data_IF_626740092484
#
_entry.id   IF_626740092484
#
_cell.length_a   1.000
_cell.length_b   1.000
_cell.length_c   1.000
_cell.angle_alpha   90.00
_cell.angle_beta   90.00
_cell.angle_gamma   90.00
#
_symmetry.space_group_name_H-M   'P 1'
#
loop_
_entity.id
_entity.type
_entity.pdbx_description
1 polymer ?
#
# COMPACT_ATOMS: atom_id res chain seq x y z
N UNK A 1 -3.93 -75.37 -52.35
CA UNK A 1 -4.39 -76.35 -53.90
C UNK A 1 -5.16 -77.26 -53.47
N UNK A 2 -5.81 -77.74 -54.18
CA UNK A 2 -6.22 -77.78 -55.44
C UNK A 2 -7.71 -76.29 -55.43
N UNK A 3 -7.92 -75.47 -56.46
CA UNK A 3 -8.27 -75.67 -57.58
C UNK A 3 -9.64 -76.25 -58.14
N UNK A 4 -11.06 -75.72 -58.55
CA UNK A 4 -11.10 -74.32 -59.26
C UNK A 4 -12.24 -74.49 -59.14
N UNK A 5 -13.33 -73.39 -60.31
CA UNK A 5 -14.49 -73.79 -61.33
C UNK A 5 -15.77 -73.55 -60.42
N UNK A 6 -16.53 -72.65 -60.85
CA UNK A 6 -17.14 -71.75 -61.95
C UNK A 6 -18.10 -71.99 -62.37
N UNK A 7 -19.17 -71.19 -62.72
CA UNK A 7 -20.44 -70.80 -63.57
C UNK A 7 -21.53 -71.47 -63.35
N UNK A 8 -22.74 -70.79 -63.12
CA UNK A 8 -23.87 -70.87 -64.12
C UNK A 8 -24.99 -71.00 -63.62
N UNK A 9 -26.57 -70.63 -63.29
CA UNK A 9 -26.95 -69.44 -63.65
C UNK A 9 -28.18 -69.46 -63.85
N UNK A 10 -29.19 -68.32 -62.57
CA UNK A 10 -29.96 -68.16 -63.16
C UNK A 10 -31.05 -66.74 -62.84
N UNK A 11 -30.67 -65.93 -64.17
CA UNK A 11 -31.96 -65.66 -64.40
C UNK A 11 -33.17 -64.90 -64.11
N UNK A 12 -32.82 -63.74 -64.04
CA UNK A 12 -33.99 -62.43 -64.16
C UNK A 12 -34.01 -61.68 -65.51
N UNK A 13 -35.01 -61.76 -66.09
CA UNK A 13 -35.28 -61.11 -67.36
C UNK A 13 -35.02 -59.78 -67.64
N UNK A 14 -34.30 -59.29 -68.61
CA UNK A 14 -34.74 -57.59 -68.90
C UNK A 14 -36.18 -56.99 -69.34
N UNK A 15 -36.44 -56.49 -68.96
CA UNK A 15 -37.22 -55.14 -69.79
C UNK A 15 -36.44 -53.99 -70.34
N UNK A 16 -36.62 -53.56 -71.46
CA UNK A 16 -35.78 -52.80 -71.95
C UNK A 16 -36.98 -51.75 -72.22
N UNK A 17 -35.60 -50.45 -71.55
CA UNK A 17 -36.42 -48.60 -71.64
C UNK A 17 -35.23 -48.42 -72.17
N UNK A 18 -35.11 -47.79 -73.22
CA UNK A 18 -33.86 -46.83 -74.08
C UNK A 18 -33.53 -45.88 -73.51
N UNK A 19 -32.98 -45.17 -73.27
CA UNK A 19 -32.31 -43.71 -73.45
C UNK A 19 -30.74 -43.64 -74.19
N UNK A 20 -30.82 -42.63 -74.64
CA UNK A 20 -29.25 -42.72 -75.65
C UNK A 20 -28.36 -42.10 -74.79
N UNK A 21 -26.95 -42.79 -75.25
CA UNK A 21 -25.73 -42.06 -74.34
C UNK A 21 -25.39 -40.72 -74.30
N UNK A 22 -24.94 -39.87 -73.18
CA UNK A 22 -24.60 -38.55 -72.94
C UNK A 22 -23.28 -38.68 -72.72
N UNK A 23 -22.57 -38.44 -74.21
CA UNK A 23 -21.17 -37.87 -74.22
C UNK A 23 -21.07 -36.37 -73.80
N UNK A 24 -20.89 -35.82 -72.76
CA UNK A 24 -20.82 -34.34 -72.45
C UNK A 24 -20.33 -34.75 -70.99
N UNK A 25 -19.12 -35.29 -70.74
CA UNK A 25 -18.79 -35.17 -69.40
C UNK A 25 -17.43 -34.58 -69.15
N UNK A 26 -16.41 -34.62 -70.36
CA UNK A 26 -15.48 -33.90 -70.28
C UNK A 26 -14.90 -32.62 -70.54
N UNK A 27 -15.74 -31.55 -70.99
CA UNK A 27 -15.97 -30.43 -71.36
C UNK A 27 -16.41 -30.03 -69.73
N UNK A 28 -17.34 -30.29 -68.71
CA UNK A 28 -17.53 -29.40 -67.55
C UNK A 28 -16.59 -29.78 -66.63
N UNK A 29 -15.45 -31.20 -66.32
CA UNK A 29 -14.73 -31.43 -65.95
C UNK A 29 -13.65 -29.98 -66.03
N UNK A 30 -13.17 -29.86 -67.57
CA UNK A 30 -12.35 -29.41 -67.82
C UNK A 30 -12.80 -27.57 -67.39
N UNK A 31 -13.88 -26.76 -67.78
CA UNK A 31 -14.56 -26.08 -67.07
C UNK A 31 -14.46 -25.83 -65.31
N UNK A 32 -14.97 -26.71 -64.97
CA UNK A 32 -14.44 -26.93 -63.29
C UNK A 32 -13.06 -26.93 -62.99
N UNK A 33 -12.18 -27.72 -63.89
CA UNK A 33 -10.65 -27.20 -63.02
C UNK A 33 -9.76 -26.15 -63.54
N UNK A 34 -10.75 -25.49 -64.75
CA UNK A 34 -9.93 -24.15 -65.13
C UNK A 34 -10.48 -22.64 -63.98
N UNK A 35 -11.60 -22.66 -63.31
CA UNK A 35 -12.76 -22.18 -62.63
C UNK A 35 -11.67 -22.62 -61.01
N UNK A 36 -11.63 -23.71 -61.01
CA UNK A 36 -10.78 -23.60 -59.43
C UNK A 36 -9.27 -23.21 -60.07
N UNK A 37 -8.40 -23.24 -60.69
CA UNK A 37 -6.96 -22.64 -60.92
C UNK A 37 -7.28 -21.16 -61.04
N UNK A 38 -8.55 -20.70 -61.66
CA UNK A 38 -8.72 -19.17 -61.97
C UNK A 38 -8.92 -18.81 -59.98
N UNK A 39 -9.57 -19.11 -59.45
CA UNK A 39 -10.20 -18.91 -58.20
C UNK A 39 -8.99 -19.75 -57.18
N UNK A 40 -8.23 -20.26 -57.19
CA UNK A 40 -6.57 -20.34 -56.88
C UNK A 40 -5.49 -18.99 -56.97
N UNK A 41 -5.41 -18.43 -58.25
CA UNK A 41 -4.77 -17.53 -58.53
C UNK A 41 -5.20 -16.44 -58.27
N UNK A 42 -6.88 -16.25 -57.87
CA UNK A 42 -7.62 -15.25 -57.45
C UNK A 42 -7.01 -14.93 -55.91
N UNK A 43 -7.21 -15.83 -54.96
CA UNK A 43 -6.54 -16.17 -54.11
C UNK A 43 -4.99 -15.90 -53.26
N UNK A 44 -4.51 -16.01 -54.56
CA UNK A 44 -2.84 -15.85 -54.46
C UNK A 44 -2.81 -14.51 -54.76
N UNK A 45 -3.28 -13.80 -55.53
CA UNK A 45 -3.60 -12.30 -55.90
C UNK A 45 -3.78 -11.54 -54.75
N UNK A 46 -5.19 -12.13 -53.86
CA UNK A 46 -5.51 -11.61 -52.96
C UNK A 46 -4.65 -11.75 -51.58
N UNK A 47 -3.84 -12.51 -51.82
CA UNK A 47 -3.19 -12.21 -50.49
C UNK A 47 -1.61 -11.44 -50.92
N UNK A 48 -1.27 -11.68 -52.09
CA UNK A 48 -0.45 -10.28 -52.47
C UNK A 48 -0.67 -8.43 -52.23
N UNK A 49 -2.00 -8.39 -52.79
CA UNK A 49 -2.91 -7.32 -52.62
C UNK A 49 -3.11 -6.64 -51.38
N UNK A 50 -3.64 -7.60 -50.80
CA UNK A 50 -3.61 -7.40 -49.47
C UNK A 50 -3.36 -7.86 -48.00
N UNK A 51 -3.17 -8.94 -47.83
CA UNK A 51 -2.56 -9.67 -46.84
C UNK A 51 -0.51 -8.75 -46.23
N UNK A 52 -0.17 -8.86 -47.83
CA UNK A 52 1.50 -8.59 -47.49
C UNK A 52 1.21 -7.07 -47.11
N UNK A 53 0.97 -6.16 -47.21
CA UNK A 53 0.49 -4.36 -47.04
C UNK A 53 0.37 -4.33 -45.83
N UNK A 54 -1.32 -5.26 -45.53
CA UNK A 54 -1.62 -5.62 -44.21
C UNK A 54 -0.30 -5.82 -42.71
N UNK A 55 0.32 -6.54 -43.22
CA UNK A 55 1.22 -6.94 -42.19
C UNK A 55 3.14 -5.94 -42.05
N UNK A 56 3.06 -5.70 -43.52
CA UNK A 56 4.05 -5.04 -43.37
C UNK A 56 3.78 -3.26 -42.57
N UNK A 57 3.13 -3.62 -42.72
CA UNK A 57 1.86 -2.10 -42.24
C UNK A 57 2.20 -1.83 -40.43
N UNK A 58 1.36 -3.13 -40.18
CA UNK A 58 1.25 -4.13 -39.01
C UNK A 58 2.79 -3.47 -37.93
N UNK A 59 3.61 -4.05 -38.71
CA UNK A 59 5.25 -4.25 -38.43
C UNK A 59 5.65 -2.94 -38.43
N UNK A 60 5.31 -1.45 -39.17
CA UNK A 60 5.76 -0.60 -38.85
C UNK A 60 5.25 0.38 -38.01
N UNK A 61 3.79 -0.04 -37.63
CA UNK A 61 3.00 0.61 -36.21
C UNK A 61 3.57 -0.15 -34.97
N UNK A 62 4.06 -0.93 -35.40
CA UNK A 62 4.16 -1.59 -33.78
C UNK A 62 6.03 -1.32 -33.45
N UNK A 63 6.51 -1.16 -34.80
CA UNK A 63 7.95 -0.50 -33.83
C UNK A 63 8.10 0.82 -33.84
N UNK A 64 7.33 1.86 -34.55
CA UNK A 64 7.18 2.71 -34.12
C UNK A 64 6.35 3.37 -33.30
N UNK A 65 5.05 2.89 -32.64
CA UNK A 65 4.55 2.76 -31.29
C UNK A 65 5.81 2.29 -30.15
N UNK A 66 6.49 1.52 -30.50
CA UNK A 66 7.15 0.62 -29.29
C UNK A 66 8.34 1.67 -28.79
N UNK A 67 8.67 2.47 -30.31
CA UNK A 67 10.05 3.57 -30.00
C UNK A 67 9.65 5.05 -29.29
N UNK A 68 8.31 5.14 -29.93
CA UNK A 68 7.71 6.46 -29.41
C UNK A 68 7.19 5.93 -27.65
N UNK A 69 6.62 4.82 -27.24
CA UNK A 69 6.86 4.20 -25.96
C UNK A 69 7.86 4.59 -24.83
N UNK A 70 8.53 3.63 -25.51
CA UNK A 70 9.79 3.64 -25.04
C UNK A 70 10.43 4.96 -24.58
N UNK A 71 10.50 5.91 -25.74
CA UNK A 71 11.31 7.16 -25.53
C UNK A 71 10.36 8.08 -24.40
N UNK A 72 8.97 8.00 -23.88
CA UNK A 72 8.18 8.99 -23.37
C UNK A 72 7.90 7.96 -21.87
N UNK A 73 7.91 6.89 -21.81
CA UNK A 73 8.17 5.68 -20.75
C UNK A 73 9.61 6.57 -20.10
N UNK A 74 10.69 6.55 -20.41
CA UNK A 74 12.39 7.36 -20.26
C UNK A 74 11.72 8.20 -20.09
N UNK A 75 11.55 9.34 -20.65
CA UNK A 75 11.18 10.86 -20.37
C UNK A 75 10.69 10.71 -19.14
N UNK A 76 9.86 10.19 -18.92
CA UNK A 76 8.56 10.60 -17.47
C UNK A 76 9.23 9.90 -16.59
N UNK A 77 9.95 8.85 -16.52
CA UNK A 77 11.05 8.33 -15.35
C UNK A 77 11.93 9.36 -14.98
N UNK A 78 12.97 9.92 -16.06
CA UNK A 78 14.04 11.08 -15.48
C UNK A 78 13.00 12.05 -15.19
N UNK A 79 12.07 12.72 -15.31
CA UNK A 79 11.41 13.63 -14.98
C UNK A 79 11.28 13.24 -13.67
N UNK A 80 10.87 12.37 -12.96
CA UNK A 80 10.10 11.85 -11.51
C UNK A 80 11.39 11.66 -10.96
N UNK A 81 12.23 10.91 -11.29
CA UNK A 81 13.46 10.89 -10.85
C UNK A 81 13.92 12.24 -10.63
N UNK A 82 14.37 13.11 -10.89
CA UNK A 82 14.66 14.55 -11.15
C UNK A 82 14.09 15.45 -9.71
N UNK A 83 12.54 15.31 -9.89
CA UNK A 83 12.10 15.75 -8.75
C UNK A 83 11.87 15.23 -7.59
N UNK A 84 12.04 13.49 -7.70
CA UNK A 84 12.86 13.01 -6.46
C UNK A 84 13.43 13.61 -5.31
N UNK A 85 14.75 14.16 -6.49
CA UNK A 85 16.10 14.19 -5.94
C UNK A 85 15.61 15.47 -5.39
N UNK A 86 14.97 16.54 -6.05
CA UNK A 86 15.25 17.96 -5.64
C UNK A 86 14.07 18.01 -4.23
N UNK A 87 13.34 17.05 -3.81
CA UNK A 87 12.60 17.26 -2.92
C UNK A 87 13.29 16.64 -1.77
N UNK A 88 13.96 15.62 -1.97
CA UNK A 88 14.86 14.76 -0.78
C UNK A 88 15.90 15.69 -0.05
N UNK A 89 16.41 16.61 -1.14
CA UNK A 89 17.26 17.74 -0.99
C UNK A 89 16.68 18.97 -0.05
N UNK A 90 15.75 19.45 -0.55
CA UNK A 90 15.00 20.38 0.29
C UNK A 90 14.69 19.67 1.69
N UNK A 91 14.18 18.24 1.28
CA UNK A 91 13.85 17.90 2.63
C UNK A 91 15.17 17.45 4.12
N UNK A 92 15.85 17.14 3.16
CA UNK A 92 17.10 17.38 4.29
C UNK A 92 17.63 18.33 4.51
N UNK A 93 18.14 19.48 3.98
CA UNK A 93 17.42 21.16 4.71
C UNK A 93 17.00 21.97 5.45
N UNK A 94 15.61 21.10 5.43
CA UNK A 94 14.65 21.59 6.03
C UNK A 94 15.00 21.08 7.55
N UNK A 95 15.21 19.40 7.90
CA UNK A 95 15.45 18.74 8.83
C UNK A 95 16.94 19.63 9.40
N UNK A 96 18.37 19.72 8.58
CA UNK A 96 19.17 20.39 9.47
C UNK A 96 19.10 21.73 10.16
N UNK A 97 17.98 22.38 9.54
CA UNK A 97 17.52 23.04 9.97
C UNK A 97 16.92 23.41 11.15
N UNK A 98 16.10 22.25 11.27
CA UNK A 98 15.65 22.56 12.48
C UNK A 98 15.93 21.87 13.25
N UNK A 99 17.48 21.20 13.38
CA UNK A 99 17.97 20.35 14.26
C UNK A 99 18.75 21.73 14.71
N UNK A 100 19.26 22.44 13.64
CA UNK A 100 20.27 23.90 14.19
C UNK A 100 19.38 24.38 15.84
N UNK A 101 18.33 24.73 15.01
CA UNK A 101 16.89 25.47 15.66
C UNK A 101 17.12 25.17 17.32
N UNK A 102 16.76 24.14 17.54
CA UNK A 102 16.44 23.41 18.56
C UNK A 102 17.85 22.92 19.20
N UNK A 103 19.21 23.01 18.95
CA UNK A 103 20.39 22.97 19.24
C UNK A 103 20.79 24.20 20.14
N UNK A 104 20.28 25.51 19.19
CA UNK A 104 20.35 26.99 19.61
C UNK A 104 19.45 26.70 20.78
N UNK A 105 18.44 26.82 20.89
CA UNK A 105 17.60 26.66 22.27
C UNK A 105 17.82 26.27 23.15
N UNK A 106 18.22 24.77 22.68
CA UNK A 106 18.68 24.28 24.42
C UNK A 106 20.32 24.97 24.68
N UNK A 107 20.76 25.44 23.77
CA UNK A 107 22.29 25.82 24.04
C UNK A 107 22.17 27.53 24.83
N UNK A 108 21.06 28.09 24.21
CA UNK A 108 20.52 29.29 25.19
C UNK A 108 19.90 29.22 26.44
N UNK A 109 19.04 28.10 26.89
CA UNK A 109 18.40 27.55 28.02
C UNK A 109 19.30 27.06 28.89
N UNK A 110 20.41 26.39 28.39
CA UNK A 110 21.49 25.97 29.82
C UNK A 110 22.63 27.17 29.55
N UNK A 111 23.03 28.22 28.46
CA UNK A 111 24.28 29.00 29.27
C UNK A 111 23.86 30.22 29.11
N UNK A 112 22.70 30.74 29.60
CA UNK A 112 21.96 32.09 29.60
C UNK A 112 20.97 31.89 30.50
N UNK A 113 20.32 31.72 30.38
CA UNK A 113 18.91 31.35 30.69
C UNK A 113 18.82 31.11 32.53
N UNK A 114 19.35 29.65 32.79
CA UNK A 114 19.80 29.30 33.71
C UNK A 114 20.48 30.02 34.56
N UNK A 115 21.75 30.28 34.57
CA UNK A 115 22.70 30.92 35.27
C UNK A 115 21.75 32.65 35.96
N UNK A 116 21.34 33.36 34.57
CA UNK A 116 21.33 34.38 35.05
C UNK A 116 19.71 34.07 36.10
N UNK A 117 19.23 33.24 35.74
CA UNK A 117 17.99 33.14 36.91
C UNK A 117 18.54 32.46 38.43
N UNK A 118 19.88 31.91 38.52
CA UNK A 118 20.13 31.44 39.70
C UNK A 118 20.97 32.22 40.21
N UNK A 119 21.61 33.60 39.59
CA UNK A 119 21.98 34.18 40.43
C UNK A 119 20.78 35.04 40.60
N UNK A 120 19.60 35.40 40.07
CA UNK A 120 18.75 36.34 40.75
C UNK A 120 18.01 35.37 41.73
N UNK A 121 18.04 34.54 41.68
CA UNK A 121 17.52 33.42 43.15
C UNK A 121 18.76 33.39 44.33
N UNK A 122 20.06 33.19 43.99
CA UNK A 122 20.84 33.27 45.16
C UNK A 122 20.70 34.87 45.29
N UNK A 123 20.09 35.58 44.77
CA UNK A 123 20.45 37.23 45.57
C UNK A 123 19.41 37.80 45.81
N UNK A 124 17.97 36.67 45.57
CA UNK A 124 16.72 37.16 46.32
C UNK A 124 16.99 35.80 47.90
N UNK A 125 17.44 35.20 47.97
CA UNK A 125 17.46 34.27 49.19
C UNK A 125 18.93 34.31 49.98
N UNK A 126 19.80 34.35 49.49
CA UNK A 126 20.78 35.12 50.42
C UNK A 126 20.44 35.93 51.59
N UNK A 127 19.99 37.25 50.75
CA UNK A 127 19.66 38.21 52.75
C UNK A 127 18.28 37.78 53.17
N UNK A 128 17.73 36.90 52.82
CA UNK A 128 16.43 35.96 53.76
C UNK A 128 17.14 35.52 54.76
N UNK A 129 17.93 34.45 54.72
CA UNK A 129 19.01 33.92 55.72
C UNK A 129 19.39 34.57 56.94
N UNK A 130 19.93 35.75 57.11
CA UNK A 130 19.89 36.94 58.07
C UNK A 130 19.20 36.73 58.88
N UNK A 131 18.04 37.19 58.83
CA UNK A 131 16.86 37.49 59.65
C UNK A 131 16.66 35.29 60.60
N UNK A 132 16.47 34.81 59.30
CA UNK A 132 16.19 33.25 59.72
C UNK A 132 17.30 32.89 60.88
N UNK A 133 18.51 33.49 60.54
CA UNK A 133 19.83 32.79 61.59
C UNK A 133 19.69 33.54 62.79
N UNK A 134 19.57 35.00 62.66
CA UNK A 134 19.52 35.56 63.72
C UNK A 134 18.24 35.18 64.33
N UNK A 135 17.08 34.95 64.08
CA UNK A 135 16.26 34.63 64.92
C UNK A 135 16.24 33.29 65.53
N UNK A 136 16.91 32.25 65.03
CA UNK A 136 17.18 31.22 65.24
C UNK A 136 18.35 31.09 66.54
N UNK A 137 18.89 32.20 65.93
CA UNK A 137 20.20 31.96 67.11
C UNK A 137 19.88 32.89 68.06
N UNK A 138 19.38 33.95 68.66
CA UNK A 138 19.34 35.14 69.50
C UNK A 138 18.60 33.97 70.85
N UNK A 139 17.65 33.01 70.52
CA UNK A 139 16.86 32.81 72.42
C UNK A 139 18.00 31.68 72.04
N UNK A 140 19.14 30.98 71.76
CA UNK A 140 19.86 30.38 72.16
C UNK A 140 21.15 30.91 72.78
N UNK A 141 21.92 32.18 72.23
CA UNK A 141 22.66 33.02 73.15
C UNK A 141 21.88 33.36 74.27
N UNK A 142 20.83 34.10 74.38
CA UNK A 142 20.38 34.45 75.53
C UNK A 142 20.24 33.09 76.82
N UNK A 143 19.62 32.11 76.29
CA UNK A 143 19.87 31.02 77.60
C UNK A 143 21.32 30.55 77.40
N UNK A 144 22.07 29.78 76.77
CA UNK A 144 23.44 29.81 77.08
C UNK A 144 23.85 30.83 77.77
N UNK A 145 23.94 32.43 77.90
CA UNK A 145 24.52 33.40 78.17
C UNK A 145 23.89 32.98 80.13
N UNK A 146 22.62 33.17 79.74
CA UNK A 146 21.90 32.83 81.63
C UNK A 146 22.28 31.38 82.13
N UNK A 147 22.55 30.56 81.63
CA UNK A 147 23.05 29.55 82.34
C UNK A 147 24.88 29.46 82.37
N UNK A 148 25.75 29.97 81.64
CA UNK A 148 27.16 30.35 81.63
C UNK A 148 26.73 31.27 83.27
N UNK A 149 26.55 32.61 83.58
CA UNK A 149 26.48 33.51 84.29
C UNK A 149 25.96 32.71 85.35
N UNK A 150 24.42 31.39 85.55
CA UNK A 150 24.04 31.09 87.04
C UNK A 150 25.35 30.04 87.19
N UNK A 151 26.28 29.10 86.48
CA UNK A 151 27.24 28.48 86.88
C UNK A 151 28.25 29.02 87.09
N UNK A 152 28.67 30.27 86.40
CA UNK A 152 29.68 31.21 87.03
C UNK A 152 29.60 31.66 88.40
N UNK A 153 28.38 32.51 88.85
CA UNK A 153 28.17 32.82 89.94
C UNK A 153 27.93 31.85 90.83
N UNK A 154 27.73 30.60 90.90
CA UNK A 154 27.07 29.69 92.22
C UNK A 154 28.76 29.42 91.88
N UNK A 155 29.50 29.33 91.26
CA UNK A 155 31.61 29.17 91.44
C UNK A 155 31.77 29.99 92.33
N UNK A 156 31.93 31.16 92.02
CA UNK A 156 32.64 32.29 91.85
C UNK A 156 32.44 33.13 93.33
N UNK A 157 31.96 32.38 94.51
CA UNK A 157 32.07 32.44 96.11
C UNK A 157 33.51 32.41 96.79
N UNK A 158 34.51 33.11 95.69
CA UNK A 158 35.68 33.69 96.39
C UNK A 158 36.45 34.43 95.43
N UNK A 159 37.77 35.49 96.05
CA UNK A 159 37.79 36.63 95.74
C UNK A 159 39.07 36.83 94.26
N UNK A 160 39.42 35.46 93.61
CA UNK A 160 40.39 35.49 92.58
C UNK A 160 39.19 34.98 91.05
N UNK A 161 38.06 34.98 91.06
CA UNK A 161 37.69 34.41 90.54
C UNK A 161 37.00 35.37 88.51
N UNK A 162 37.17 36.43 89.10
CA UNK A 162 36.78 37.50 87.99
C UNK A 162 37.71 37.59 86.63
N UNK A 163 38.47 37.11 86.49
CA UNK A 163 39.64 36.54 85.41
C UNK A 163 39.75 35.47 85.39
N UNK A 164 38.89 34.55 86.07
CA UNK A 164 39.16 33.04 85.32
C UNK A 164 37.29 33.19 84.50
N UNK A 165 37.01 33.22 85.31
CA UNK A 165 35.02 33.80 84.99
C UNK A 165 35.37 34.25 83.27
N UNK A 166 36.09 35.21 83.28
CA UNK A 166 35.97 36.12 81.99
C UNK A 166 36.32 34.86 80.75
N UNK A 167 37.61 34.29 81.21
CA UNK A 167 37.91 33.09 80.09
C UNK A 167 37.60 31.56 80.13
N UNK A 168 36.72 31.54 81.13
CA UNK A 168 35.53 30.24 81.08
C UNK A 168 34.73 30.84 79.83
N UNK A 169 34.04 31.90 80.67
CA UNK A 169 32.60 32.72 80.16
C UNK A 169 33.25 32.54 78.23
N UNK A 170 33.95 33.02 78.00
CA UNK A 170 34.26 33.52 77.05
C UNK A 170 34.55 32.22 76.14
N UNK A 171 35.69 31.07 76.80
CA UNK A 171 35.43 29.97 75.91
C UNK A 171 34.31 28.83 75.86
N UNK A 172 33.69 28.69 76.85
CA UNK A 172 32.14 28.39 76.46
C UNK A 172 31.25 28.41 75.68
N UNK A 173 30.96 30.16 75.69
CA UNK A 173 30.28 30.93 74.94
C UNK A 173 30.83 30.54 73.57
N UNK A 174 32.01 30.77 72.91
CA UNK A 174 32.52 30.76 72.27
C UNK A 174 32.35 28.92 71.29
N UNK A 175 32.76 27.49 71.93
CA UNK A 175 32.69 26.91 71.75
C UNK A 175 30.77 26.17 71.48
N UNK A 176 30.38 26.62 72.41
CA UNK A 176 29.06 26.39 72.42
C UNK A 176 28.05 27.09 71.14
N UNK A 177 28.44 28.21 70.80
CA UNK A 177 27.90 29.57 69.17
C UNK A 177 28.66 28.62 68.10
N UNK A 178 29.93 28.26 68.04
CA UNK A 178 30.75 27.47 67.15
C UNK A 178 29.58 26.16 66.56
N UNK A 179 29.48 25.84 67.82
CA UNK A 179 28.82 24.25 67.68
C UNK A 179 27.18 24.49 66.99
N UNK A 180 26.93 25.48 67.45
CA UNK A 180 25.34 25.66 66.93
C UNK A 180 25.15 26.44 65.44
N UNK A 181 26.10 27.36 65.17
CA UNK A 181 26.17 28.12 64.19
C UNK A 181 26.27 26.86 63.17
N UNK A 182 27.63 26.27 63.51
CA UNK A 182 27.83 25.00 62.17
C UNK A 182 26.40 24.23 62.06
N UNK A 183 25.54 23.49 63.40
CA UNK A 183 24.44 22.99 63.43
C UNK A 183 23.44 23.68 62.41
N UNK A 184 22.84 25.11 62.85
CA UNK A 184 22.26 26.25 62.16
C UNK A 184 22.36 25.86 60.61
N UNK A 185 24.04 26.22 60.15
CA UNK A 185 24.17 25.93 58.79
C UNK A 185 23.68 25.10 58.19
N UNK A 186 23.45 23.44 58.70
CA UNK A 186 23.48 22.16 58.39
C UNK A 186 22.01 22.22 58.16
N UNK A 187 21.57 22.32 59.05
CA UNK A 187 19.77 22.54 59.23
C UNK A 187 19.28 23.21 58.25
N UNK A 188 19.20 24.63 58.52
CA UNK A 188 18.54 25.52 57.56
C UNK A 188 18.87 26.07 56.41
N UNK A 189 20.31 26.56 56.96
CA UNK A 189 20.88 27.05 55.22
C UNK A 189 20.70 26.04 54.05
N UNK A 190 21.87 24.33 54.60
CA UNK A 190 21.32 23.15 53.35
C UNK A 190 19.52 23.23 52.97
N UNK A 191 18.96 22.80 53.83
CA UNK A 191 17.77 22.58 53.31
C UNK A 191 17.25 23.60 52.61
N UNK A 192 17.31 25.01 53.51
CA UNK A 192 16.69 25.69 52.52
C UNK A 192 17.10 26.10 51.18
N UNK A 193 18.65 26.08 51.01
CA UNK A 193 19.06 25.71 49.72
C UNK A 193 18.56 24.85 48.78
N UNK A 194 18.21 23.69 49.66
CA UNK A 194 18.07 22.51 48.45
C UNK A 194 16.10 22.69 48.09
N UNK A 195 15.67 23.49 49.13
CA UNK A 195 14.27 23.22 48.62
C UNK A 195 14.23 24.34 47.27
N UNK A 196 15.22 25.30 47.94
CA UNK A 196 14.62 26.25 46.40
C UNK A 196 15.15 25.98 45.62
N UNK A 197 16.55 24.90 45.37
CA UNK A 197 16.75 24.25 44.37
C UNK A 197 16.09 23.20 43.48
N UNK A 198 15.16 22.52 44.27
CA UNK A 198 14.21 21.85 44.04
C UNK A 198 12.81 22.50 43.40
N UNK A 199 12.84 23.51 43.49
CA UNK A 199 11.20 24.15 43.58
C UNK A 199 11.73 25.21 42.46
N UNK A 200 13.03 25.35 41.98
CA UNK A 200 13.36 25.78 40.69
C UNK A 200 13.56 25.03 39.78
N UNK A 201 13.99 23.94 39.86
CA UNK A 201 14.20 22.98 38.99
C UNK A 201 12.48 22.76 38.85
N UNK A 202 11.68 22.12 39.68
CA UNK A 202 9.88 22.25 39.47
C UNK A 202 9.39 22.64 38.81
N UNK A 203 9.56 24.20 39.14
CA UNK A 203 8.43 25.27 38.44
C UNK A 203 9.52 26.21 37.23
N UNK A 204 9.92 25.65 37.32
CA UNK A 204 10.81 26.58 36.10
C UNK A 204 11.51 25.59 34.91
N UNK A 205 12.74 24.58 35.35
CA UNK A 205 13.02 23.75 34.50
C UNK A 205 12.18 22.73 33.98
N UNK A 206 11.40 22.14 34.36
CA UNK A 206 10.02 21.08 34.22
C UNK A 206 9.38 21.88 33.28
N UNK A 207 8.92 23.12 33.43
CA UNK A 207 7.79 23.65 32.55
C UNK A 207 8.88 23.92 31.09
N UNK A 208 9.55 24.54 31.18
CA UNK A 208 10.46 25.15 30.11
C UNK A 208 10.88 23.79 29.25
N UNK A 209 11.11 22.86 29.62
CA UNK A 209 11.57 21.52 28.87
C UNK A 209 9.94 21.60 28.23
N UNK A 210 9.47 20.93 28.99
CA UNK A 210 7.54 21.04 28.56
C UNK A 210 7.17 21.68 27.43
N UNK A 211 7.71 22.89 27.31
CA UNK A 211 7.15 23.81 26.86
C UNK A 211 7.82 23.73 25.82
N UNK A 212 9.18 23.64 25.65
CA UNK A 212 10.13 22.91 24.03
C UNK A 212 9.20 21.78 23.54
N UNK A 213 9.46 20.77 24.62
CA UNK A 213 9.10 19.42 23.66
C UNK A 213 7.55 19.69 23.56
N UNK A 214 7.12 20.38 23.81
CA UNK A 214 5.46 20.60 23.31
C UNK A 214 5.31 21.44 22.20
N UNK A 215 6.52 22.54 22.03
CA UNK A 215 6.15 23.04 21.01
C UNK A 215 7.31 22.01 19.26
N UNK A 216 8.19 21.20 19.69
CA UNK A 216 8.61 20.44 19.14
C UNK A 216 7.62 19.45 18.34
N UNK A 217 6.85 18.89 19.44
CA UNK A 217 5.57 17.91 18.94
C UNK A 217 4.37 18.68 18.01
N UNK A 218 4.13 20.14 18.61
CA UNK A 218 3.15 20.95 17.41
C UNK A 218 4.23 20.98 15.85
N UNK A 219 5.19 21.12 16.05
CA UNK A 219 6.05 21.48 14.46
C UNK A 219 6.10 19.96 13.66
N UNK A 220 6.46 19.01 14.68
CA UNK A 220 6.33 18.08 14.12
C UNK A 220 4.75 17.43 13.66
N UNK A 221 4.17 17.21 14.03
CA UNK A 221 2.54 17.24 13.98
C UNK A 221 1.96 18.10 12.56
N UNK A 222 2.46 19.48 12.57
CA UNK A 222 2.27 20.47 11.51
C UNK A 222 3.01 20.07 10.09
N UNK A 223 4.34 19.41 10.47
CA UNK A 223 5.38 19.31 9.45
C UNK A 223 4.62 17.91 8.42
N UNK A 224 4.44 16.99 9.79
CA UNK A 224 3.86 15.99 8.86
C UNK A 224 2.32 15.83 7.98
N UNK A 225 1.81 16.72 8.64
CA UNK A 225 0.35 17.30 8.06
C UNK A 225 0.25 17.69 6.71
N UNK A 226 1.25 18.37 6.60
CA UNK A 226 1.88 19.21 5.70
C UNK A 226 2.49 18.07 4.60
N UNK A 227 3.20 17.57 4.95
CA UNK A 227 3.78 16.50 4.21
C UNK A 227 3.00 15.49 3.55
N UNK A 228 1.59 14.69 4.52
CA UNK A 228 0.59 13.87 4.16
C UNK A 228 -0.08 14.63 3.26
N UNK A 229 -0.36 16.20 3.27
CA UNK A 229 -1.43 16.90 2.04
C UNK A 229 -0.42 17.36 0.89
N UNK A 230 0.71 17.67 1.06
CA UNK A 230 1.55 17.79 -0.11
C UNK A 230 1.93 16.38 -0.74
N UNK A 231 1.58 15.21 -0.56
CA UNK A 231 1.48 13.81 -0.84
C UNK A 231 0.24 13.68 -1.67
N UNK A 232 -0.29 14.27 -1.02
CA UNK A 232 -1.36 13.52 -1.72
C UNK A 232 -1.97 14.30 -2.69
N UNK A 233 -1.26 15.86 -2.65
CA UNK A 233 -1.47 16.22 -3.82
C UNK A 233 -0.58 16.51 -4.77
N UNK A 234 0.65 15.63 -4.75
CA UNK A 234 1.81 15.12 -5.73
C UNK A 234 0.92 13.24 -6.31
N UNK A 235 0.69 12.63 -6.06
CA UNK A 235 -0.35 11.68 -6.24
C UNK A 235 -1.50 11.78 -6.74
N UNK A 236 -1.88 12.86 -6.63
CA UNK A 236 -3.08 13.36 -7.42
C UNK A 236 -2.86 14.26 -8.55
N UNK A 237 -1.84 14.70 -8.76
CA UNK A 237 -0.90 15.39 -9.95
C UNK A 237 -0.45 14.52 -10.74
N UNK A 238 -0.03 13.39 -10.28
CA UNK A 238 0.90 12.15 -10.93
C UNK A 238 0.18 11.42 -11.64
N UNK A 239 -1.48 11.12 -11.09
CA UNK A 239 -2.34 10.56 -11.48
C UNK A 239 -3.09 11.15 -13.15
N UNK A 240 -3.01 12.64 -12.66
CA UNK A 240 -3.41 13.21 -13.73
C UNK A 240 -2.49 13.30 -14.68
N UNK A 241 -1.31 13.83 -14.50
CA UNK A 241 -0.11 13.65 -15.55
C UNK A 241 0.35 12.52 -15.91
N UNK A 242 -0.42 11.30 -15.18
CA UNK A 242 0.11 9.84 -15.88
C UNK A 242 -0.74 9.90 -17.08
N UNK A 243 -2.39 9.74 -16.97
CA UNK A 243 -3.20 9.93 -17.70
C UNK A 243 -3.14 10.81 -18.48
N UNK A 244 -2.85 11.95 -18.46
CA UNK A 244 -2.65 13.08 -19.58
C UNK A 244 -1.82 12.25 -21.06
N UNK A 245 -0.63 12.39 -20.92
CA UNK A 245 0.05 12.04 -22.06
C UNK A 245 -0.58 10.09 -22.47
N UNK A 246 -0.92 9.22 -21.63
CA UNK A 246 -1.43 8.03 -22.23
C UNK A 246 -2.83 8.40 -23.11
N UNK A 247 -3.58 9.52 -22.80
CA UNK A 247 -4.89 9.77 -23.46
C UNK A 247 -4.38 10.37 -24.59
N UNK A 248 -3.16 10.77 -24.60
CA UNK A 248 -2.59 11.79 -25.90
C UNK A 248 -2.03 10.94 -26.42
N UNK A 249 -1.54 9.97 -26.37
CA UNK A 249 -0.93 8.56 -27.39
C UNK A 249 -1.98 8.10 -27.72
N UNK A 250 -3.20 7.96 -26.90
CA UNK A 250 -4.39 6.62 -27.55
C UNK A 250 -5.02 7.41 -28.39
N UNK A 251 -5.20 9.01 -28.43
CA UNK A 251 -5.89 9.84 -29.25
C UNK A 251 -4.88 10.01 -30.28
N UNK A 252 -3.61 10.10 -30.40
CA UNK A 252 -2.51 10.33 -31.72
C UNK A 252 -2.73 8.82 -32.44
N UNK A 253 -2.56 7.25 -31.68
CA UNK A 253 -2.60 6.28 -32.14
C UNK A 253 -4.42 5.87 -32.80
N UNK A 254 -5.73 6.45 -32.18
CA UNK A 254 -6.62 6.32 -33.13
C UNK A 254 -7.17 7.27 -33.98
N UNK A 255 -5.86 8.38 -34.25
CA UNK A 255 -6.29 9.27 -35.25
C UNK A 255 -5.57 8.83 -36.18
N UNK A 256 -4.41 8.54 -36.20
CA UNK A 256 -3.56 7.54 -37.31
C UNK A 256 -4.22 6.25 -37.77
N UNK A 257 -4.63 5.22 -36.76
CA UNK A 257 -5.06 3.96 -37.06
C UNK A 257 -6.52 4.20 -37.95
N UNK A 258 -7.69 5.81 -37.94
CA UNK A 258 -8.39 6.13 -38.57
C UNK A 258 -8.30 6.44 -39.73
N UNK A 259 -6.93 7.53 -39.81
CA UNK A 259 -6.24 7.80 -41.23
C UNK A 259 -5.99 6.48 -42.30
N UNK A 260 -5.64 5.21 -41.79
CA UNK A 260 -5.09 4.15 -42.38
C UNK A 260 -6.21 3.56 -42.45
N UNK A 261 -7.05 3.39 -41.80
CA UNK A 261 -8.42 2.71 -42.40
C UNK A 261 -9.21 3.17 -43.59
N UNK A 262 -9.04 4.66 -43.56
CA UNK A 262 -9.40 5.59 -44.63
C UNK A 262 -8.48 5.54 -45.44
N UNK A 263 -7.73 5.35 -45.72
CA UNK A 263 -6.25 4.97 -46.77
C UNK A 263 -6.37 3.16 -47.65
N UNK A 264 -6.62 2.12 -46.25
CA UNK A 264 -7.17 0.60 -46.73
C UNK A 264 -8.59 0.87 -47.79
N UNK A 265 -9.08 1.98 -47.42
CA UNK A 265 -10.99 1.80 -47.55
C UNK A 265 -10.62 2.33 -49.47
N UNK A 266 -9.93 3.50 -49.26
CA UNK A 266 -9.50 4.06 -50.94
C UNK A 266 -9.15 3.20 -51.14
N UNK A 267 -7.89 2.01 -50.96
CA UNK A 267 -7.01 1.38 -51.70
C UNK A 267 -8.13 0.65 -51.99
N UNK A 268 -9.09 -0.10 -51.23
CA UNK A 268 -10.15 -1.04 -51.57
C UNK A 268 -10.82 -0.56 -52.58
N UNK A 269 -11.71 0.24 -52.04
CA UNK A 269 -12.32 0.78 -53.64
C UNK A 269 -11.59 0.68 -54.75
N UNK A 270 -10.50 1.24 -55.02
CA UNK A 270 -9.81 0.88 -56.19
C UNK A 270 -9.44 0.21 -56.42
N UNK A 271 -8.99 -0.75 -55.38
CA UNK A 271 -9.27 -2.77 -55.94
C UNK A 271 -10.34 -2.88 -56.52
N UNK A 272 -11.37 -2.82 -56.25
CA UNK A 272 -13.16 -3.03 -56.63
C UNK A 272 -12.83 -2.36 -58.09
N UNK A 273 -12.64 -1.03 -57.81
CA UNK A 273 -12.98 -0.76 -59.48
C UNK A 273 -12.23 -1.14 -60.85
N UNK A 274 -10.69 -1.71 -60.56
CA UNK A 274 -10.03 -2.16 -61.27
C UNK A 274 -10.76 -3.89 -61.57
N UNK A 275 -10.79 -4.37 -60.42
CA UNK A 275 -11.03 -5.76 -60.45
C UNK A 275 -12.74 -5.79 -61.87
N UNK A 276 -13.58 -4.71 -61.40
CA UNK A 276 -14.32 -4.68 -62.09
C UNK A 276 -14.41 -3.80 -63.48
N UNK A 277 -13.55 -3.50 -63.50
CA UNK A 277 -12.70 -3.27 -65.17
C UNK A 277 -12.09 -4.51 -65.80
N UNK A 278 -11.65 -5.42 -64.90
CA UNK A 278 -11.17 -6.46 -65.34
C UNK A 278 -12.34 -7.27 -65.86
N UNK A 279 -13.80 -7.36 -64.94
CA UNK A 279 -14.89 -8.22 -65.52
C UNK A 279 -15.65 -7.43 -66.52
N UNK A 280 -15.65 -6.64 -66.59
CA UNK A 280 -16.26 -5.56 -67.86
C UNK A 280 -15.09 -5.64 -68.83
N UNK A 281 -14.50 -5.57 -69.17
CA UNK A 281 -13.25 -6.02 -70.31
C UNK A 281 -13.09 -7.51 -71.05
N UNK A 282 -13.72 -8.86 -70.21
CA UNK A 282 -14.05 -10.06 -70.66
C UNK A 282 -15.19 -10.39 -71.28
N UNK A 283 -15.34 -10.24 -72.93
CA UNK A 283 -16.37 -11.27 -73.86
C UNK A 283 -17.71 -10.56 -73.31
N UNK A 284 -18.21 -9.81 -74.35
CA UNK A 284 -19.74 -9.58 -74.23
C UNK A 284 -20.05 -10.59 -74.93
N UNK A 285 -20.80 -11.83 -74.34
CA UNK A 285 -22.02 -12.95 -75.36
C UNK A 285 -22.70 -13.61 -73.69
N UNK A 286 -24.17 -13.02 -73.51
CA UNK A 286 -25.16 -14.12 -72.87
C UNK A 286 -26.27 -13.21 -72.64
N UNK A 287 -27.50 -12.78 -72.80
CA UNK A 287 -28.35 -12.20 -72.60
C UNK A 287 -28.81 -12.84 -71.23
N UNK A 288 -29.77 -12.20 -70.22
CA UNK A 288 -30.74 -12.22 -69.63
C UNK A 288 -31.15 -13.36 -68.54
N UNK A 289 -31.05 -13.03 -67.18
CA UNK A 289 -32.45 -13.06 -66.66
C UNK A 289 -32.08 -12.00 -65.36
N UNK A 290 -33.52 -11.32 -65.32
CA UNK A 290 -33.87 -10.56 -64.74
C UNK A 290 -34.15 -11.03 -62.91
N UNK A 291 -33.95 -9.97 -62.19
CA UNK A 291 -34.96 -9.98 -61.08
C UNK A 291 -34.32 -10.80 -59.96
N UNK A 292 -33.24 -10.03 -58.93
CA UNK A 292 -33.21 -9.49 -57.35
C UNK A 292 -34.19 -9.23 -57.24
N UNK A 293 -35.36 -9.51 -56.66
CA UNK A 293 -35.84 -8.81 -55.52
C UNK A 293 -35.73 -9.55 -53.87
N UNK A 294 -35.80 -8.98 -52.71
CA UNK A 294 -35.12 -9.53 -51.70
C UNK A 294 -36.04 -10.40 -50.79
N UNK A 295 -35.66 -11.66 -50.71
CA UNK A 295 -36.52 -12.90 -49.62
C UNK A 295 -35.74 -12.30 -47.86
N UNK A 296 -36.70 -12.08 -47.57
CA UNK A 296 -36.92 -11.81 -45.90
C UNK A 296 -36.88 -13.27 -45.41
N UNK A 297 -35.27 -13.60 -45.09
CA UNK A 297 -35.14 -15.07 -44.62
C UNK A 297 -34.56 -14.85 -43.29
N UNK A 298 -34.52 -15.06 -41.98
CA UNK A 298 -34.30 -14.41 -40.15
C UNK A 298 -32.74 -14.73 -40.37
N UNK A 299 -32.98 -13.65 -40.32
CA UNK A 299 -30.81 -13.29 -40.14
C UNK A 299 -30.48 -14.11 -38.61
N UNK A 300 -29.57 -15.30 -39.13
CA UNK A 300 -29.35 -16.10 -37.98
C UNK A 300 -28.14 -14.88 -36.97
N UNK A 301 -28.78 -14.89 -36.05
CA UNK A 301 -27.71 -13.66 -34.82
C UNK A 301 -25.99 -13.72 -35.46
N UNK A 302 -25.53 -12.48 -34.74
CA UNK A 302 -24.29 -12.48 -34.84
C UNK A 302 -24.01 -13.70 -33.84
N UNK A 303 -22.23 -13.78 -34.26
CA UNK A 303 -21.94 -15.08 -33.30
C UNK A 303 -22.55 -15.04 -32.02
N UNK A 304 -23.27 -16.47 -31.37
CA UNK A 304 -23.41 -16.78 -30.31
C UNK A 304 -22.14 -16.13 -29.47
N UNK A 305 -22.74 -15.11 -28.52
CA UNK A 305 -22.30 -14.68 -27.36
C UNK A 305 -22.39 -15.81 -26.56
N UNK A 306 -21.03 -16.76 -26.29
CA UNK A 306 -21.36 -17.52 -24.70
C UNK A 306 -22.22 -17.00 -24.08
N UNK A 307 -23.18 -17.67 -23.66
CA UNK A 307 -23.98 -17.13 -22.32
C UNK A 307 -23.18 -16.51 -20.88
N UNK A 308 -23.58 -15.80 -20.39
CA UNK A 308 -22.58 -15.76 -19.21
C UNK A 308 -22.57 -17.07 -18.49
N UNK A 309 -21.06 -17.78 -18.47
CA UNK A 309 -20.95 -18.93 -17.71
C UNK A 309 -21.32 -18.45 -16.23
N UNK A 310 -22.64 -19.35 -15.61
CA UNK A 310 -22.99 -18.76 -14.12
C UNK A 310 -21.64 -18.94 -13.29
N UNK A 311 -21.17 -17.56 -12.65
CA UNK A 311 -19.78 -17.37 -11.86
C UNK A 311 -19.10 -19.22 -10.90
N UNK A 312 -20.78 -19.72 -10.60
CA UNK A 312 -20.51 -20.47 -9.27
C UNK A 312 -20.15 -21.99 -10.46
N UNK A 313 -21.23 -22.26 -11.34
CA UNK A 313 -20.33 -23.11 -12.55
C UNK A 313 -18.72 -23.52 -12.88
N UNK A 314 -18.49 -22.15 -13.57
CA UNK A 314 -17.08 -21.94 -13.75
C UNK A 314 -16.15 -22.10 -12.22
N UNK A 315 -16.52 -21.54 -11.32
CA UNK A 315 -15.81 -22.07 -10.45
C UNK A 315 -15.88 -23.45 -9.62
N UNK A 316 -17.29 -24.38 -9.76
CA UNK A 316 -17.29 -25.77 -9.55
C UNK A 316 -16.38 -26.35 -10.11
N UNK A 317 -16.20 -26.28 -11.24
CA UNK A 317 -15.26 -26.67 -12.32
C UNK A 317 -13.98 -26.59 -11.89
N UNK A 318 -13.30 -25.54 -11.95
CA UNK A 318 -11.76 -25.30 -10.92
C UNK A 318 -11.47 -26.13 -10.24
N UNK A 319 -12.64 -25.94 -9.03
CA UNK A 319 -12.67 -27.00 -7.87
C UNK A 319 -12.50 -28.81 -7.92
N UNK A 320 -13.25 -29.15 -9.07
CA UNK A 320 -13.10 -30.29 -9.77
C UNK A 320 -11.98 -30.83 -10.19
N UNK A 321 -11.18 -29.63 -10.98
CA UNK A 321 -10.19 -29.70 -11.68
C UNK A 321 -8.95 -29.83 -10.90
N UNK A 322 -9.20 -29.73 -9.30
CA UNK A 322 -8.38 -29.10 -8.35
C UNK A 322 -7.16 -27.65 -8.32
N UNK A 323 -7.67 -27.17 -9.33
CA UNK A 323 -7.12 -25.57 -9.52
C UNK A 323 -7.28 -24.81 -8.96
N UNK A 324 -7.05 -24.79 -7.29
CA UNK A 324 -7.59 -23.92 -6.36
C UNK A 324 -7.04 -22.25 -6.48
N UNK A 325 -5.96 -22.15 -7.31
CA UNK A 325 -5.17 -21.04 -6.93
C UNK A 325 -6.03 -19.82 -8.28
N UNK A 326 -6.38 -21.13 -9.34
CA UNK A 326 -7.40 -20.20 -10.26
C UNK A 326 -8.55 -20.26 -10.00
N UNK A 327 -9.42 -20.86 -9.25
CA UNK A 327 -10.63 -20.74 -8.78
C UNK A 327 -10.67 -19.66 -7.55
N UNK A 328 -9.85 -19.28 -6.97
CA UNK A 328 -9.38 -18.27 -5.56
C UNK A 328 -9.10 -16.63 -6.81
N UNK A 329 -8.46 -16.79 -7.66
CA UNK A 329 -8.38 -15.35 -8.62
C UNK A 329 -9.48 -15.18 -9.07
N UNK A 330 -10.29 -16.02 -9.58
CA UNK A 330 -11.69 -15.91 -10.58
C UNK A 330 -12.23 -15.18 -9.56
N UNK A 331 -12.33 -15.74 -8.66
CA UNK A 331 -13.22 -15.25 -7.41
C UNK A 331 -13.07 -13.67 -6.68
N UNK A 332 -11.69 -13.98 -6.84
CA UNK A 332 -11.31 -12.42 -5.95
C UNK A 332 -11.37 -11.23 -7.44
N UNK A 333 -11.34 -11.47 -8.16
CA UNK A 333 -11.13 -10.39 -9.74
C UNK A 333 -12.60 -9.83 -9.64
N UNK A 334 -13.64 -10.89 -9.01
CA UNK A 334 -15.37 -10.30 -9.41
C UNK A 334 -15.78 -9.33 -8.11
N UNK A 335 -14.37 -9.31 -6.80
CA UNK A 335 -14.69 -8.33 -5.76
C UNK A 335 -16.10 -9.00 -5.13
N UNK A 336 -16.69 -9.35 -5.21
CA UNK A 336 -17.66 -10.17 -4.45
C UNK A 336 -17.65 -10.89 -3.18
N UNK A 337 -17.73 -10.71 -1.79
CA UNK A 337 -17.65 -11.39 -0.89
C UNK A 337 -18.62 -12.75 -0.57
N UNK A 338 -19.76 -12.45 -1.45
CA UNK A 338 -20.79 -13.69 -1.40
C UNK A 338 -20.24 -14.99 -1.76
N UNK A 339 -19.67 -14.65 -2.91
CA UNK A 339 -18.56 -15.63 -3.85
C UNK A 339 -17.64 -16.18 -3.29
N UNK A 340 -16.88 -15.47 -2.64
CA UNK A 340 -15.66 -15.62 -1.86
C UNK A 340 -15.94 -16.52 -0.50
N UNK A 341 -17.02 -15.92 -0.03
CA UNK A 341 -18.07 -16.84 1.43
C UNK A 341 -18.38 -18.03 1.23
N UNK A 342 -18.89 -18.35 -0.11
CA UNK A 342 -19.81 -19.86 -0.81
C UNK A 342 -18.05 -20.38 -1.20
N UNK A 343 -17.20 -19.64 -1.82
CA UNK A 343 -15.97 -20.28 -2.45
C UNK A 343 -15.22 -21.34 -1.19
N UNK A 344 -14.96 -20.21 0.03
CA UNK A 344 -14.25 -20.88 1.19
C UNK A 344 -15.40 -21.79 1.91
N UNK A 345 -16.43 -21.96 1.87
CA UNK A 345 -17.42 -22.99 2.14
C UNK A 345 -17.23 -24.47 1.64
N UNK A 346 -16.80 -24.05 -0.12
CA UNK A 346 -16.97 -25.30 -0.29
C UNK A 346 -15.35 -26.00 -0.13
N UNK A 347 -14.10 -25.82 -0.25
CA UNK A 347 -12.85 -26.00 -0.06
C UNK A 347 -12.53 -25.61 1.99
N UNK A 348 -12.33 -27.20 1.99
CA UNK A 348 -11.23 -26.95 3.70
C UNK A 348 -9.67 -26.39 3.00
N UNK A 349 -10.11 -24.70 3.76
CA UNK A 349 -8.99 -23.44 3.75
C UNK A 349 -7.97 -23.96 4.82
N UNK A 350 -7.82 -24.50 5.86
CA UNK A 350 -7.26 -24.95 6.98
C UNK A 350 -6.53 -25.93 5.97
N UNK A 351 -6.64 -27.08 5.37
CA UNK A 351 -6.44 -27.91 5.14
C UNK A 351 -5.23 -27.50 3.70
N UNK A 352 -5.47 -26.44 2.56
CA UNK A 352 -4.93 -26.10 1.95
C UNK A 352 -4.16 -25.31 2.82
N UNK A 353 -3.89 -24.88 3.32
CA UNK A 353 -3.05 -23.55 4.02
C UNK A 353 -1.86 -23.87 4.44
N UNK A 354 -1.85 -25.29 4.87
CA UNK A 354 -1.10 -26.05 5.53
C UNK A 354 0.17 -27.06 4.51
N UNK A 355 -0.91 -27.48 3.45
CA UNK A 355 0.01 -28.20 2.47
C UNK A 355 1.51 -27.16 2.28
N UNK A 356 2.39 -28.32 1.99
CA UNK A 356 3.62 -27.68 1.66
C UNK A 356 4.31 -28.16 0.16
N UNK A 357 4.43 -27.61 -0.97
CA UNK A 357 4.41 -26.44 -1.04
C UNK A 357 2.35 -25.54 -1.07
N UNK A 358 2.22 -24.62 -0.47
CA UNK A 358 1.11 -24.09 -0.66
C UNK A 358 0.50 -23.79 -1.57
N UNK A 359 -0.96 -24.22 -2.49
CA UNK A 359 -1.52 -24.57 -3.59
C UNK A 359 -1.85 -23.56 -3.76
N UNK A 360 -2.06 -21.88 -3.00
CA UNK A 360 -2.70 -20.90 -3.46
C UNK A 360 -1.12 -19.45 -3.06
N UNK A 361 -1.51 -18.81 -3.99
CA UNK A 361 -0.09 -17.57 -4.42
C UNK A 361 -0.39 -16.63 -3.54
N UNK A 362 0.80 -16.16 -3.04
CA UNK A 362 0.77 -14.89 -1.96
C UNK A 362 0.21 -13.95 -2.58
N UNK A 363 -0.03 -13.46 -3.31
CA UNK A 363 -1.09 -12.49 -4.05
C UNK A 363 -2.46 -12.91 -3.71
N UNK A 364 -3.25 -13.87 -3.61
CA UNK A 364 -4.49 -14.32 -3.67
C UNK A 364 -4.50 -14.81 -2.16
N UNK A 365 -3.67 -15.13 -1.32
CA UNK A 365 -3.59 -15.19 -0.30
C UNK A 365 -3.93 -13.83 0.57
N UNK A 366 -3.36 -12.73 0.08
CA UNK A 366 -2.94 -11.25 0.75
C UNK A 366 -4.56 -10.82 0.66
N UNK A 367 -5.08 -11.09 -0.81
CA UNK A 367 -6.41 -10.72 -1.11
C UNK A 367 -7.42 -11.08 -0.93
N UNK A 368 -7.17 -12.37 -0.54
CA UNK A 368 -8.46 -12.98 0.62
C UNK A 368 -8.61 -12.60 1.83
N UNK A 369 -7.50 -12.42 2.20
CA UNK A 369 -7.43 -11.93 4.13
C UNK A 369 -8.13 -10.41 3.72
N UNK A 370 -7.83 -9.61 2.85
CA UNK A 370 -8.49 -8.06 2.60
C UNK A 370 -9.69 -8.38 2.64
N UNK A 371 -10.21 -9.22 1.38
CA UNK A 371 -11.75 -9.48 1.33
C UNK A 371 -12.74 -9.95 2.16
N UNK A 372 -12.23 -11.12 2.79
CA UNK A 372 -12.77 -11.59 4.10
C UNK A 372 -13.39 -10.53 5.06
N UNK A 373 -12.54 -9.63 5.31
CA UNK A 373 -12.21 -8.43 6.36
C UNK A 373 -13.05 -7.44 6.16
N UNK A 374 -13.89 -7.10 4.76
CA UNK A 374 -14.74 -6.38 4.14
C UNK A 374 -16.16 -6.34 4.76
N UNK A 375 -16.84 -7.55 5.29
CA UNK A 375 -17.91 -7.49 5.42
C UNK A 375 -17.90 -8.72 6.85
N UNK A 376 -16.97 -8.35 7.74
CA UNK A 376 -16.76 -9.44 9.14
C UNK A 376 -18.26 -9.96 9.36
N UNK A 377 -18.99 -8.83 9.93
CA UNK A 377 -20.47 -9.06 10.27
C UNK A 377 -21.30 -10.34 10.20
N UNK A 378 -21.39 -10.34 8.50
CA UNK A 378 -21.81 -11.71 8.17
C UNK A 378 -20.78 -13.12 8.12
N UNK A 379 -21.63 -14.23 8.74
CA UNK A 379 -20.63 -15.75 9.47
C UNK A 379 -19.59 -15.49 9.65
N UNK A 380 -19.72 -14.21 10.84
CA UNK A 380 -18.40 -13.91 11.82
C UNK A 380 -17.07 -15.26 12.06
N UNK A 381 -18.19 -15.97 12.88
CA UNK A 381 -17.07 -17.30 13.19
C UNK A 381 -16.79 -17.70 12.37
N UNK A 382 -16.83 -18.13 11.22
CA UNK A 382 -16.25 -18.86 9.73
C UNK A 382 -15.14 -17.83 9.34
N UNK A 383 -15.67 -16.86 9.15
CA UNK A 383 -14.76 -15.53 8.35
C UNK A 383 -13.47 -15.57 9.43
N UNK A 384 -13.45 -15.32 10.64
CA UNK A 384 -12.40 -15.39 12.12
C UNK A 384 -11.39 -16.37 11.47
N UNK A 385 -12.15 -18.02 11.07
CA UNK A 385 -11.50 -18.82 11.27
C UNK A 385 -10.63 -18.83 9.87
N UNK A 386 -11.19 -18.52 9.09
CA UNK A 386 -10.33 -18.64 7.59
C UNK A 386 -9.64 -17.79 7.43
N UNK A 387 -9.74 -15.83 7.84
CA UNK A 387 -8.98 -15.42 7.85
C UNK A 387 -7.61 -15.74 8.66
N UNK A 388 -7.79 -16.62 9.75
CA UNK A 388 -6.61 -16.97 10.58
C UNK A 388 -5.26 -17.73 9.99
N UNK A 389 -6.56 -18.55 9.82
CA UNK A 389 -5.49 -19.74 8.75
C UNK A 389 -4.86 -18.86 7.34
N UNK A 390 -5.43 -18.01 6.47
CA UNK A 390 -4.59 -17.45 5.55
C UNK A 390 -3.38 -16.79 6.01
N UNK A 391 -3.86 -16.02 7.45
CA UNK A 391 -3.42 -15.15 7.61
C UNK A 391 -1.77 -15.94 8.34
N UNK A 392 -1.43 -17.01 8.54
CA UNK A 392 -0.60 -17.70 8.91
C UNK A 392 -0.11 -18.37 7.71
N UNK A 393 -0.79 -18.32 6.66
CA UNK A 393 0.22 -19.09 4.99
C UNK A 393 0.69 -17.48 4.44
N UNK A 394 0.81 -16.59 4.97
CA UNK A 394 1.32 -15.68 4.16
C UNK A 394 2.89 -15.33 4.76
N UNK A 395 3.46 -15.51 3.68
CA UNK A 395 5.29 -15.23 4.12
C UNK A 395 4.98 -13.60 3.53
N UNK A 396 5.24 -12.77 4.62
CA UNK A 396 5.64 -11.16 4.57
C UNK A 396 6.92 -11.04 3.71
N UNK A 397 8.04 -11.82 3.63
CA UNK A 397 8.99 -11.39 2.51
C UNK A 397 9.21 -12.04 1.26
N UNK A 398 7.66 -12.26 0.77
CA UNK A 398 7.77 -12.56 -0.58
C UNK A 398 7.72 -11.22 -1.60
N UNK A 399 8.68 -11.23 -2.18
CA UNK A 399 9.39 -10.03 -2.94
C UNK A 399 7.81 -9.51 -3.93
N UNK A 400 6.73 -10.39 -4.18
CA UNK A 400 5.82 -9.94 -5.24
C UNK A 400 4.66 -9.10 -4.32
N UNK A 401 4.03 -9.55 -2.99
CA UNK A 401 3.32 -8.77 -1.82
C UNK A 401 4.15 -7.75 -0.95
N UNK A 402 5.11 -8.02 -0.46
CA UNK A 402 6.37 -7.11 0.53
C UNK A 402 5.77 -5.59 0.68
N UNK A 403 5.68 -5.21 -0.66
CA UNK A 403 5.00 -3.78 -0.15
C UNK A 403 3.67 -3.45 -0.09
N UNK A 404 3.05 -4.50 -0.46
CA UNK A 404 1.32 -4.60 0.16
C UNK A 404 0.66 -5.25 1.37
N UNK A 405 1.71 -6.16 1.92
CA UNK A 405 1.60 -6.67 3.20
C UNK A 405 0.91 -5.77 4.28
N UNK A 406 2.16 -5.05 4.37
CA UNK A 406 1.80 -3.76 5.62
C UNK A 406 0.58 -2.95 5.74
N UNK A 407 0.02 -2.39 4.63
CA UNK A 407 -1.12 -1.58 4.32
C UNK A 407 -2.09 -2.74 4.49
N UNK A 408 -1.96 -3.47 4.04
CA UNK A 408 -3.30 -4.55 4.18
C UNK A 408 -3.73 -5.02 5.60
N UNK A 409 -2.72 -5.63 5.96
CA UNK A 409 -2.55 -6.28 7.05
C UNK A 409 -2.96 -5.15 8.35
N UNK A 410 -2.60 -3.70 8.13
CA UNK A 410 -3.01 -2.80 9.42
C UNK A 410 -4.72 -1.72 8.67
N UNK A 411 -4.68 -2.30 7.98
CA UNK A 411 -6.36 -2.07 7.43
C UNK A 411 -6.95 -2.88 7.82
N UNK A 412 -6.94 -4.42 7.81
CA UNK A 412 -7.64 -5.53 8.28
C UNK A 412 -7.83 -5.39 9.99
N UNK A 413 -6.28 -5.08 10.61
CA UNK A 413 -6.50 -4.50 11.65
C UNK A 413 -7.48 -3.50 12.49
N UNK A 414 -7.36 -2.96 11.78
CA UNK A 414 -8.52 -1.43 12.22
C UNK A 414 -9.47 -1.68 11.96
N UNK A 415 -10.43 -2.77 10.96
CA UNK A 415 -11.61 -3.50 10.63
C UNK A 415 -11.82 -4.26 11.84
N UNK A 416 -11.08 -5.07 11.69
CA UNK A 416 -11.19 -5.86 13.23
C UNK A 416 -11.32 -5.29 14.67
N UNK A 417 -11.06 -4.44 15.04
CA UNK A 417 -10.04 -3.69 16.11
C UNK A 417 -11.98 -2.81 16.20
N UNK A 418 -12.75 -2.29 15.06
CA UNK A 418 -13.59 -1.62 15.03
C UNK A 418 -14.90 -2.74 15.56
N UNK A 419 -14.88 -3.84 14.83
CA UNK A 419 -16.17 -5.04 14.84
C UNK A 419 -15.91 -5.11 16.18
N UNK A 420 -14.68 -5.23 17.19
CA UNK A 420 -14.77 -5.73 18.45
C UNK A 420 -15.28 -5.14 19.47
N UNK A 421 -15.57 -3.68 19.36
CA UNK A 421 -15.55 -2.54 19.85
C UNK A 421 -17.12 -2.56 20.04
N UNK A 422 -17.75 -3.30 18.78
CA UNK A 422 -19.37 -3.49 18.48
C UNK A 422 -20.29 -4.40 19.75
N UNK A 423 -21.20 -4.28 20.37
CA UNK A 423 -21.98 -4.96 21.24
C UNK A 423 -22.29 -6.20 21.14
N UNK A 424 -22.39 -6.21 19.89
CA UNK A 424 -22.86 -7.23 19.20
C UNK A 424 -22.54 -9.06 18.79
N UNK A 425 -20.82 -8.93 19.45
CA UNK A 425 -19.76 -9.69 19.21
C UNK A 425 -19.99 -11.04 19.98
N UNK A 426 -20.09 -12.13 20.29
CA UNK A 426 -20.35 -13.25 20.99
C UNK A 426 -18.90 -13.55 21.87
N UNK A 427 -18.92 -14.09 23.11
CA UNK A 427 -17.64 -14.07 23.51
C UNK A 427 -16.71 -14.86 23.27
N UNK A 428 -17.03 -16.29 22.60
CA UNK A 428 -16.10 -16.89 21.84
C UNK A 428 -15.43 -16.25 20.52
N UNK A 429 -16.64 -15.37 19.62
CA UNK A 429 -15.64 -15.00 18.56
C UNK A 429 -15.01 -13.53 18.96
N UNK A 430 -14.93 -13.02 20.28
CA UNK A 430 -13.88 -11.92 20.58
C UNK A 430 -12.93 -12.67 21.18
N UNK A 431 -12.71 -13.65 21.51
CA UNK A 431 -11.81 -14.59 22.05
C UNK A 431 -10.47 -15.12 20.20
N UNK A 432 -11.47 -15.54 19.38
CA UNK A 432 -10.96 -15.97 18.00
C UNK A 432 -10.58 -14.61 17.18
N UNK A 433 -11.28 -13.41 17.82
CA UNK A 433 -10.79 -12.38 17.38
C UNK A 433 -9.72 -11.42 17.84
N UNK A 434 -9.47 -11.84 18.90
CA UNK A 434 -8.11 -11.36 19.51
C UNK A 434 -6.84 -12.58 19.41
N UNK A 435 -7.49 -13.66 19.16
CA UNK A 435 -6.28 -14.38 18.60
C UNK A 435 -5.98 -13.83 17.16
N UNK A 436 -6.90 -13.63 16.05
CA UNK A 436 -6.64 -13.60 14.88
C UNK A 436 -5.66 -11.91 14.32
N UNK A 437 -6.01 -11.22 15.79
CA UNK A 437 -5.42 -9.94 15.98
C UNK A 437 -3.42 -9.86 16.06
N UNK A 438 -3.68 -10.87 16.79
CA UNK A 438 -2.02 -11.36 17.36
C UNK A 438 -1.40 -11.94 16.47
N UNK A 439 -2.07 -12.84 15.31
CA UNK A 439 -1.57 -13.52 14.20
C UNK A 439 -1.18 -12.18 13.55
N UNK A 440 -2.28 -11.66 13.38
CA UNK A 440 -1.67 -10.23 12.07
C UNK A 440 -0.73 -9.34 12.62
N UNK A 441 -0.59 -9.11 14.04
CA UNK A 441 0.45 -8.72 14.46
C UNK A 441 2.17 -9.39 14.78
N UNK A 442 1.45 -10.62 15.20
CA UNK A 442 3.08 -11.16 14.58
C UNK A 442 3.92 -11.25 13.25
N UNK A 443 2.96 -11.31 11.90
CA UNK A 443 3.23 -11.10 11.24
C UNK A 443 3.73 -10.04 10.87
N UNK A 444 2.81 -8.99 10.50
CA UNK A 444 3.83 -7.08 10.63
C UNK A 444 5.17 -7.42 11.34
N UNK A 445 5.49 -7.79 12.68
CA UNK A 445 6.54 -8.02 13.56
C UNK A 445 7.81 -8.52 13.01
N UNK A 446 7.20 -10.05 12.00
CA UNK A 446 7.97 -10.33 11.24
C UNK A 446 8.52 -10.13 9.64
N UNK A 447 8.07 -8.45 9.46
CA UNK A 447 8.04 -8.16 8.29
C UNK A 447 9.59 -7.00 8.32
N UNK A 448 10.56 -7.17 9.28
CA UNK A 448 11.68 -6.39 9.56
C UNK A 448 13.04 -6.45 8.74
#
# INVERSE_FOLDING_TARGET
>A
TPLCLGSNHLHIQRTSSAYPPIESSSEVADMLQQLIAMQKDMQKQLGTIVIAPIAKEGKRIETSLGRTMEKSIKASIDALWARFLEENTKREKAERERMQQMTTLITSSINKDLPAMLDKLVKKEVPSLGPVVARAMTPIIEKSLTSIVADAVQKAVGDKVVNQLDKSVTAKLEATLARQIQMQFHTSVKQTLQDVLRTSFESLLVPAFEQSCKTMFEQVDSAFQKGMSEHAVAIQQQVEAAHTPLVLTLKETITSASSITQNLTSELLDGHRKILALVTSGNANAQNTNVLQPNNGPITGPPEVEAPLDPMKELSRLLSEHKFDEAFTVALQRSDVSIVSWLCSQVDLRGLCTMAPVPLNQGVLLALLQQLAVDIGTETSRKIQWMTDVAMAINPTDQVIAIHVRPIFEQVYAKLAHHRSLPTTSPLDNSNLRLLMHVINSVLLSYK
#
